data_IF_486142045106
#
_entry.id   IF_486142045106
#
_cell.length_a   1.000
_cell.length_b   1.000
_cell.length_c   1.000
_cell.angle_alpha   90.00
_cell.angle_beta   90.00
_cell.angle_gamma   90.00
#
_symmetry.space_group_name_H-M   'P 1'
#
loop_
_entity.id
_entity.type
_entity.pdbx_description
1 polymer ?
#
# COMPACT_ATOMS: atom_id res chain seq x y z
N UNK A 1 29.63 -8.52 -7.46
CA UNK A 1 28.93 -8.66 -6.16
C UNK A 1 27.97 -7.44 -5.77
N UNK A 2 26.52 -7.25 -6.00
CA UNK A 2 25.31 -8.31 -5.96
C UNK A 2 24.62 -7.86 -6.98
N UNK A 3 23.46 -9.00 -7.99
CA UNK A 3 22.92 -8.53 -8.89
C UNK A 3 21.38 -7.84 -7.54
N UNK A 4 20.58 -7.38 -7.95
CA UNK A 4 19.17 -7.14 -7.47
C UNK A 4 19.14 -6.09 -8.75
N UNK A 5 18.18 -6.59 -10.15
CA UNK A 5 17.33 -5.66 -10.35
C UNK A 5 15.75 -5.93 -9.39
N UNK A 6 15.18 -5.35 -8.62
CA UNK A 6 13.99 -5.07 -8.27
C UNK A 6 13.23 -6.02 -9.00
N UNK A 7 12.43 -6.94 -7.84
CA UNK A 7 11.42 -7.67 -8.69
C UNK A 7 10.51 -6.54 -8.79
N UNK A 8 9.34 -6.69 -10.10
CA UNK A 8 7.92 -6.16 -10.50
C UNK A 8 7.47 -5.57 -9.15
N UNK A 9 8.26 -4.05 -9.31
CA UNK A 9 7.90 -3.71 -7.92
C UNK A 9 6.87 -2.69 -7.70
N UNK A 10 5.81 -2.98 -6.63
CA UNK A 10 4.53 -2.57 -6.36
C UNK A 10 4.50 -1.35 -5.77
N UNK A 11 3.98 0.30 -5.95
CA UNK A 11 3.98 0.79 -5.23
C UNK A 11 2.60 1.18 -4.65
N UNK A 12 2.40 1.03 -3.53
CA UNK A 12 0.79 1.25 -2.65
C UNK A 12 0.70 2.66 -2.09
N UNK A 13 0.21 3.40 -2.49
CA UNK A 13 -0.60 4.98 -1.73
C UNK A 13 -1.62 4.82 -1.19
N UNK A 14 -1.78 5.19 -0.18
CA UNK A 14 -3.53 5.52 0.20
C UNK A 14 -3.26 6.54 0.75
N UNK A 15 -4.07 7.80 -0.07
CA UNK A 15 -4.14 8.76 0.86
C UNK A 15 -5.44 9.07 2.16
N UNK A 16 -4.55 9.42 3.15
CA UNK A 16 -5.25 9.47 4.43
C UNK A 16 -6.28 10.26 4.53
N UNK A 17 -6.02 11.72 4.17
CA UNK A 17 -7.17 12.75 3.69
C UNK A 17 -8.52 12.53 3.54
N UNK A 18 -8.16 11.08 2.18
CA UNK A 18 -9.71 10.89 1.84
C UNK A 18 -10.19 9.79 2.39
N UNK A 19 -9.26 8.94 3.09
CA UNK A 19 -9.90 7.79 3.87
C UNK A 19 -10.85 8.14 4.78
N UNK A 20 -12.30 7.49 4.82
CA UNK A 20 -12.77 7.92 5.72
C UNK A 20 -13.09 6.10 6.40
N UNK A 21 -12.73 5.38 6.58
CA UNK A 21 -12.19 4.22 7.42
C UNK A 21 -13.54 2.92 7.11
N UNK A 22 -13.95 3.18 6.23
CA UNK A 22 -14.78 2.21 5.21
C UNK A 22 -14.60 0.68 6.02
N UNK A 23 -13.40 0.20 5.61
CA UNK A 23 -12.92 -0.62 5.92
C UNK A 23 -12.61 -2.44 5.03
N UNK A 24 -13.56 -1.39 3.86
CA UNK A 24 -13.42 -2.45 2.58
C UNK A 24 -12.29 -3.28 2.16
N UNK A 25 -11.34 -1.70 1.98
CA UNK A 25 -10.05 -2.60 1.63
C UNK A 25 -9.43 -3.71 2.46
N UNK A 26 -9.94 -3.55 3.78
CA UNK A 26 -9.10 -4.84 5.39
C UNK A 26 -10.01 -5.95 4.93
N UNK A 27 -11.13 -5.89 4.11
CA UNK A 27 -11.88 -7.05 3.58
C UNK A 27 -11.43 -7.92 2.26
N UNK A 28 -10.76 -6.68 1.43
CA UNK A 28 -10.67 -7.43 0.09
C UNK A 28 -9.15 -7.70 0.23
N UNK A 29 -8.32 -7.21 1.08
CA UNK A 29 -7.13 -7.54 0.91
C UNK A 29 -6.31 -7.66 2.57
N UNK A 30 -6.79 -8.56 3.43
CA UNK A 30 -6.23 -8.26 4.90
C UNK A 30 -4.76 -8.53 4.60
N UNK A 31 -4.35 -9.05 4.27
CA UNK A 31 -2.74 -9.37 4.68
C UNK A 31 -2.17 -7.74 4.26
N UNK A 32 -2.89 -6.84 3.51
CA UNK A 32 -2.10 -5.75 3.37
C UNK A 32 -2.69 -4.33 3.83
N UNK A 33 -3.89 -4.50 4.05
CA UNK A 33 -4.52 -3.60 4.91
C UNK A 33 -4.81 -3.66 6.02
N UNK A 34 -5.22 -3.36 7.27
CA UNK A 34 -4.93 -3.45 8.48
C UNK A 34 -5.37 -2.45 9.25
N UNK A 35 -6.89 -2.06 10.08
CA UNK A 35 -6.83 -1.26 11.07
C UNK A 35 -5.96 -1.68 12.59
N UNK A 36 -5.21 -0.70 13.05
CA UNK A 36 -4.98 -0.33 14.26
C UNK A 36 -5.69 0.66 15.06
N UNK A 37 -6.24 -0.01 16.13
CA UNK A 37 -7.22 0.45 17.26
C UNK A 37 -9.10 1.05 16.30
N UNK A 38 -9.32 2.15 16.29
CA UNK A 38 -10.44 2.34 15.88
C UNK A 38 -10.66 3.28 14.27
N UNK A 39 -9.57 3.58 14.39
CA UNK A 39 -9.41 4.77 12.73
C UNK A 39 -8.03 4.40 12.26
N UNK A 40 -7.02 3.97 12.97
CA UNK A 40 -5.74 4.11 11.94
C UNK A 40 -5.56 3.28 10.85
N UNK A 41 -5.70 3.36 9.73
CA UNK A 41 -5.34 2.48 8.48
C UNK A 41 -3.48 1.77 8.85
N UNK A 42 -3.68 1.04 8.92
CA UNK A 42 -1.68 0.06 8.59
C UNK A 42 -1.95 -0.25 7.06
N UNK A 43 -1.01 -0.14 6.32
CA UNK A 43 -0.87 -0.55 5.05
C UNK A 43 0.71 -1.14 4.90
N UNK A 44 0.58 -1.90 4.06
CA UNK A 44 2.02 -1.97 3.03
C UNK A 44 2.17 -1.07 2.36
N UNK A 45 3.30 -0.50 1.66
CA UNK A 45 3.35 0.72 0.69
C UNK A 45 4.07 -0.17 -0.82
N UNK A 46 4.84 -1.38 -0.52
CA UNK A 46 5.31 -1.98 -0.96
C UNK A 46 5.11 -3.49 -1.09
N UNK A 47 3.89 -4.06 -1.48
CA UNK A 47 3.12 -5.62 -1.45
C UNK A 47 3.97 -6.29 -2.58
N UNK A 48 4.02 -7.54 -1.97
CA UNK A 48 4.21 -8.28 -3.30
C UNK A 48 3.68 -8.58 -4.23
N UNK A 49 4.11 -8.57 -5.38
CA UNK A 49 3.47 -8.56 -6.91
C UNK A 49 2.44 -9.24 -7.25
N UNK A 50 2.76 -11.02 -6.19
CA UNK A 50 1.55 -11.75 -6.27
C UNK A 50 0.49 -11.67 -5.98
N UNK A 51 0.25 -10.53 -4.67
CA UNK A 51 -1.13 -10.09 -4.09
C UNK A 51 -1.61 -9.00 -4.94
N UNK A 52 -0.80 -8.43 -6.25
CA UNK A 52 -1.55 -7.74 -6.99
C UNK A 52 -3.01 -7.37 -7.34
N UNK A 53 -4.07 -8.35 -7.56
CA UNK A 53 -5.24 -8.93 -7.95
C UNK A 53 -6.05 -8.30 -6.34
N UNK A 54 -5.24 -8.54 -5.53
CA UNK A 54 -6.37 -8.32 -4.32
C UNK A 54 -6.15 -6.93 -3.82
N UNK A 55 -4.88 -6.25 -4.06
CA UNK A 55 -4.69 -4.37 -4.09
C UNK A 55 -5.37 -4.27 -4.93
N UNK A 56 -5.90 -4.46 -6.11
CA UNK A 56 -6.99 -3.73 -7.17
C UNK A 56 -7.83 -4.18 -6.63
N UNK A 57 -8.61 -5.11 -6.66
CA UNK A 57 -9.70 -5.17 -6.24
C UNK A 57 -10.15 -4.30 -4.98
N UNK A 58 -9.33 -3.70 -3.55
CA UNK A 58 -9.24 -3.16 -2.55
C UNK A 58 -9.58 -2.40 -2.97
N UNK A 59 -8.42 -1.30 -4.09
CA UNK A 59 -8.91 -0.14 -4.72
C UNK A 59 -10.21 -0.24 -5.77
N UNK A 60 -10.39 -0.85 -6.11
CA UNK A 60 -12.05 -0.85 -6.68
C UNK A 60 -13.36 -0.72 -5.73
N UNK A 61 -12.97 -1.15 -4.77
CA UNK A 61 -13.81 -1.72 -3.03
C UNK A 61 -13.82 0.08 -2.39
N UNK A 62 -13.28 0.92 -2.86
CA UNK A 62 -13.08 1.91 -1.80
C UNK A 62 -13.59 3.08 -2.22
N UNK A 63 -15.18 3.12 -1.57
CA UNK A 63 -16.35 4.25 -2.24
C UNK A 63 -15.64 5.61 -2.39
N UNK A 64 -14.37 5.86 -1.82
CA UNK A 64 -14.08 7.76 -1.72
C UNK A 64 -12.52 7.33 -2.97
N UNK A 65 -12.36 6.17 -3.61
CA UNK A 65 -11.13 6.32 -4.11
C UNK A 65 -10.03 6.67 -3.54
N UNK A 66 -9.37 6.19 -2.25
CA UNK A 66 -8.38 6.89 -1.88
C UNK A 66 -6.77 5.67 -2.04
N UNK A 67 -7.39 4.81 -2.85
CA UNK A 67 -5.94 3.98 -2.50
C UNK A 67 -5.71 4.08 -4.43
N UNK A 68 -4.21 3.86 -4.46
CA UNK A 68 -3.64 3.91 -5.55
C UNK A 68 -3.03 2.79 -5.76
N UNK A 69 -2.74 1.95 -6.76
CA UNK A 69 -1.67 1.20 -6.97
C UNK A 69 -0.76 1.26 -8.11
N UNK A 70 0.60 1.58 -8.17
CA UNK A 70 1.59 1.87 -9.50
C UNK A 70 2.26 0.51 -9.17
N UNK A 71 3.18 0.60 -10.47
CA UNK A 71 4.82 0.48 -10.46
C UNK A 71 5.55 1.18 -9.84
N UNK A 72 6.13 0.63 -9.48
CA UNK A 72 7.69 1.49 -8.54
C UNK A 72 8.41 1.98 -9.96
N UNK A 73 8.89 2.79 -10.54
CA UNK A 73 9.44 3.13 -11.63
C UNK A 73 10.86 4.13 -10.66
N UNK A 74 10.67 4.40 -9.95
CA UNK A 74 12.20 4.76 -8.93
C UNK A 74 11.76 4.10 -7.87
N UNK A 75 13.28 4.51 -7.09
CA UNK A 75 13.04 3.48 -5.62
C UNK A 75 13.27 4.60 -4.58
N UNK A 76 11.68 4.42 -3.85
CA UNK A 76 11.37 4.77 -2.77
C UNK A 76 12.29 5.69 -2.19
N UNK A 77 11.85 7.27 -1.78
CA UNK A 77 13.04 7.73 -0.96
C UNK A 77 13.22 7.08 0.10
N UNK A 78 14.43 6.72 0.86
CA UNK A 78 14.97 6.04 1.91
C UNK A 78 14.74 7.09 2.57
N UNK A 79 13.23 7.41 3.98
CA UNK A 79 13.79 8.40 4.77
C UNK A 79 14.68 7.50 5.80
N UNK A 80 16.18 7.94 5.60
CA UNK A 80 17.01 7.90 6.45
C UNK A 80 17.01 8.80 7.48
N UNK A 81 15.77 8.83 8.38
CA UNK A 81 15.84 9.47 9.54
C UNK A 81 16.77 9.15 10.56
N UNK A 82 18.31 9.69 10.03
CA UNK A 82 19.09 9.50 11.35
C UNK A 82 19.18 10.38 12.15
N UNK A 83 18.74 10.18 13.57
CA UNK A 83 19.20 11.22 14.36
C UNK A 83 20.12 12.25 14.43
N UNK A 84 20.06 13.40 14.84
CA UNK A 84 21.09 14.30 15.31
C UNK A 84 20.38 15.20 16.32
#
# INVERSE_FOLDING_TARGET
MTTDSPPEELRLVVDLNRCQSYGQCVYAAPTVFRFHGEEVLEYDYAPDPGIRREVERAAAACPVQAITLGRATEPAPLTTESAQ
#
